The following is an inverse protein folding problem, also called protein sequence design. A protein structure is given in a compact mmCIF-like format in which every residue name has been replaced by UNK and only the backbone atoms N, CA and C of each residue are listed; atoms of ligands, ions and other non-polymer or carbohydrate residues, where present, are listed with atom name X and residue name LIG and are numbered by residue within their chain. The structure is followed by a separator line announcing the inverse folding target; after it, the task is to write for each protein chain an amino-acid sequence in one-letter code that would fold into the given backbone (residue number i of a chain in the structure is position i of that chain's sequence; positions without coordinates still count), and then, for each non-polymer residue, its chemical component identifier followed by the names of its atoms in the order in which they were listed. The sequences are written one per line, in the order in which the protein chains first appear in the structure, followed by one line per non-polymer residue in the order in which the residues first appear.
data_IF_305967425868
#
_entry.id   IF_305967425868
#
_cell.length_a   1.000
_cell.length_b   1.000
_cell.length_c   1.000
_cell.angle_alpha   90.00
_cell.angle_beta   90.00
_cell.angle_gamma   90.00
#
_symmetry.space_group_name_H-M   'P 1'
#
loop_
_entity.id
_entity.type
_entity.pdbx_description
1 polymer ?
#
# COMPACT_ATOMS: atom_id res chain seq x y z
N UNK A 1 -2.59 -0.19 21.97
CA UNK A 1 -2.12 -1.74 21.85
C UNK A 1 -1.52 -1.94 20.97
N UNK A 2 0.02 -2.42 21.38
CA UNK A 2 0.81 -2.93 20.31
C UNK A 2 0.86 -4.94 19.96
N UNK A 3 0.60 -4.70 18.69
CA UNK A 3 0.35 -5.90 18.35
C UNK A 3 1.47 -6.37 17.43
N UNK A 4 2.66 -7.38 17.97
CA UNK A 4 3.54 -8.06 17.24
C UNK A 4 3.59 -9.08 15.73
N UNK A 5 4.44 -8.02 15.04
CA UNK A 5 4.25 -8.87 13.37
C UNK A 5 3.53 -10.47 13.67
N UNK A 6 4.20 -11.60 14.77
CA UNK A 6 3.50 -12.80 14.50
C UNK A 6 2.50 -13.07 15.37
N UNK A 7 1.89 -12.09 15.74
CA UNK A 7 0.18 -12.15 16.10
C UNK A 7 -0.37 -12.14 15.30
N UNK A 8 -0.06 -10.42 14.22
CA UNK A 8 -1.06 -9.81 12.72
C UNK A 8 -0.66 -11.04 11.95
N UNK A 9 0.12 -12.20 11.85
CA UNK A 9 0.55 -12.99 11.02
C UNK A 9 -0.67 -14.07 11.11
N UNK A 10 -0.25 -14.23 12.76
CA UNK A 10 -1.48 -15.40 13.15
C UNK A 10 -2.91 -14.82 12.78
N UNK A 11 -3.59 -13.87 12.80
CA UNK A 11 -4.80 -13.12 12.87
C UNK A 11 -5.06 -13.35 11.47
N UNK A 12 -4.23 -13.08 10.32
CA UNK A 12 -4.28 -12.94 8.98
C UNK A 12 -4.64 -14.96 8.76
N UNK A 13 -3.41 -15.38 9.44
CA UNK A 13 -3.45 -17.01 8.77
C UNK A 13 -5.04 -17.63 9.20
N UNK A 14 -5.51 -17.21 10.58
CA UNK A 14 -6.83 -17.67 10.82
C UNK A 14 -7.86 -17.40 10.38
N UNK A 15 -8.07 -16.21 9.60
CA UNK A 15 -8.92 -15.24 9.42
C UNK A 15 -8.83 -16.07 7.66
N UNK A 16 -8.16 -16.01 6.88
CA UNK A 16 -8.08 -17.26 5.91
C UNK A 16 -8.70 -18.48 6.02
N UNK A 17 -8.28 -19.37 6.69
CA UNK A 17 -8.78 -20.76 7.10
C UNK A 17 -10.45 -20.24 7.47
N UNK A 18 -10.81 -19.32 8.25
CA UNK A 18 -11.83 -18.88 8.90
C UNK A 18 -13.08 -18.67 7.57
N UNK A 19 -12.87 -18.03 7.27
CA UNK A 19 -13.40 -16.99 6.34
C UNK A 19 -13.60 -17.77 4.67
N UNK A 20 -14.50 -18.70 4.06
CA UNK A 20 -14.44 -18.66 2.78
C UNK A 20 -14.72 -17.81 1.93
N UNK A 21 -14.19 -16.35 1.64
CA UNK A 21 -14.10 -14.96 0.91
C UNK A 21 -12.77 -14.88 0.56
N UNK A 22 -12.71 -14.96 -0.83
CA UNK A 22 -11.33 -14.85 -1.64
C UNK A 22 -11.30 -13.07 -2.09
N UNK A 23 -12.08 -12.59 -1.64
CA UNK A 23 -11.48 -11.14 -1.54
C UNK A 23 -11.73 -10.29 -0.33
N UNK A 24 -11.52 -11.13 0.77
CA UNK A 24 -10.82 -10.52 2.32
C UNK A 24 -9.41 -10.09 2.38
N UNK A 25 -8.26 -10.35 1.38
CA UNK A 25 -7.00 -9.54 1.74
C UNK A 25 -7.28 -8.56 0.98
N UNK A 26 -8.12 -8.10 -0.14
CA UNK A 26 -8.54 -7.05 -0.95
C UNK A 26 -9.33 -5.65 0.16
N UNK A 27 -10.31 -6.61 0.82
CA UNK A 27 -11.33 -5.89 1.45
C UNK A 27 -10.52 -5.37 3.04
N UNK A 28 -9.00 -6.52 3.70
CA UNK A 28 -8.60 -5.95 4.77
C UNK A 28 -7.58 -4.63 4.31
N UNK A 29 -6.95 -4.90 2.91
CA UNK A 29 -6.20 -3.72 2.30
C UNK A 29 -6.98 -2.55 2.08
N UNK A 30 -8.33 -2.20 1.35
CA UNK A 30 -9.16 -1.27 1.85
C UNK A 30 -9.41 -0.40 2.32
N UNK A 31 -9.45 -1.20 3.28
CA UNK A 31 -9.92 -0.48 5.03
C UNK A 31 -8.77 -0.14 5.96
N UNK A 32 -7.75 -0.16 5.35
CA UNK A 32 -6.33 0.64 5.76
C UNK A 32 -6.14 2.15 5.42
N UNK A 33 -6.76 2.69 6.14
CA UNK A 33 -6.77 4.47 5.72
C UNK A 33 -5.86 4.94 6.34
N UNK A 34 -4.86 6.12 5.12
CA UNK A 34 -3.61 6.61 6.18
C UNK A 34 -3.34 7.11 7.56
N UNK A 35 -5.39 7.92 7.94
CA UNK A 35 -5.62 8.20 9.14
C UNK A 35 -5.60 7.27 10.24
N UNK A 36 -5.08 5.89 9.80
CA UNK A 36 -4.85 4.68 11.30
C UNK A 36 -3.35 4.41 11.31
N UNK A 37 -2.63 5.04 10.91
CA UNK A 37 -1.51 5.06 10.37
C UNK A 37 -0.09 6.48 11.58
N UNK A 38 -1.40 7.24 12.50
CA UNK A 38 -0.84 8.08 12.98
C UNK A 38 0.11 8.86 12.92
N UNK A 39 1.22 9.65 13.48
CA UNK A 39 2.07 10.49 12.66
C UNK A 39 2.59 9.87 11.15
N UNK A 40 3.45 8.55 11.00
CA UNK A 40 3.13 8.13 9.57
C UNK A 40 2.28 8.40 8.46
N UNK A 41 1.26 8.57 8.86
CA UNK A 41 -0.50 8.81 7.86
C UNK A 41 -0.70 10.26 8.10
N UNK A 42 -0.42 10.90 9.10
CA UNK A 42 -0.72 12.30 8.80
C UNK A 42 0.41 12.80 8.50
N UNK A 43 1.88 12.46 8.46
CA UNK A 43 2.95 13.05 7.93
C UNK A 43 2.33 13.04 6.43
N UNK A 44 2.05 12.05 5.24
CA UNK A 44 2.13 12.02 4.27
C UNK A 44 1.12 12.55 3.49
N UNK A 45 -0.24 12.58 4.25
CA UNK A 45 -1.52 13.69 4.43
C UNK A 45 -1.24 15.34 4.36
N UNK A 46 -0.03 15.73 5.13
CA UNK A 46 0.26 16.93 5.29
C UNK A 46 1.49 17.80 4.52
N UNK A 47 2.00 16.65 3.14
CA UNK A 47 2.74 16.83 2.31
C UNK A 47 2.20 18.48 1.14
N UNK A 48 3.21 18.71 0.72
CA UNK A 48 2.94 19.80 -0.03
C UNK A 48 2.53 19.51 -1.59
N UNK A 49 3.13 18.09 -1.74
CA UNK A 49 2.94 17.39 -3.04
C UNK A 49 3.15 16.17 -2.80
N UNK A 50 2.09 15.25 -3.42
CA UNK A 50 2.41 13.99 -3.95
C UNK A 50 3.74 13.56 -3.80
N UNK A 51 4.50 13.86 -4.76
CA UNK A 51 5.91 13.55 -4.50
C UNK A 51 6.65 13.37 -3.37
N UNK A 52 6.38 14.52 -2.50
CA UNK A 52 6.52 14.36 -1.14
C UNK A 52 6.29 13.74 -0.02
N UNK A 53 4.66 13.44 -0.39
CA UNK A 53 4.25 12.13 0.60
C UNK A 53 4.63 10.94 0.19
N UNK A 54 4.99 10.67 -1.48
CA UNK A 54 5.59 9.44 -1.66
C UNK A 54 7.03 9.19 -1.10
N UNK A 55 7.90 10.00 -0.80
CA UNK A 55 9.04 10.27 -0.93
C UNK A 55 9.20 9.73 0.88
N UNK A 56 8.40 10.50 1.31
CA UNK A 56 7.73 10.01 3.57
C UNK A 56 7.54 8.51 3.25
N UNK A 57 6.65 8.09 2.41
CA UNK A 57 5.72 7.06 2.67
C UNK A 57 6.96 5.80 2.57
N UNK A 58 7.52 5.78 1.53
CA UNK A 58 8.89 5.10 1.67
C UNK A 58 10.00 5.33 2.48
N UNK A 59 10.67 6.63 2.97
CA UNK A 59 11.32 6.94 4.18
C UNK A 59 10.65 6.18 5.11
N UNK A 60 9.82 5.77 5.70
CA UNK A 60 9.11 6.04 7.67
C UNK A 60 8.70 4.69 7.22
N UNK A 61 8.29 4.14 6.11
CA UNK A 61 7.25 2.76 5.91
C UNK A 61 7.13 1.64 7.10
N UNK A 62 8.68 1.51 7.83
CA UNK A 62 9.26 0.92 8.59
C UNK A 62 7.99 1.12 10.37
N UNK A 63 7.76 2.01 10.06
CA UNK A 63 6.99 2.48 11.20
C UNK A 63 5.24 1.83 10.92
N UNK A 64 4.96 1.82 9.65
CA UNK A 64 3.38 1.06 9.31
C UNK A 64 3.53 -0.80 8.35
N UNK A 65 4.34 -0.74 7.50
CA UNK A 65 4.17 -1.94 7.22
C UNK A 65 5.72 -2.81 7.58
N UNK A 66 5.54 -3.73 8.47
CA UNK A 66 6.39 -4.73 9.03
C UNK A 66 6.79 -5.66 7.88
N UNK A 67 6.19 -6.58 7.51
CA UNK A 67 5.99 -7.42 6.74
C UNK A 67 6.53 -6.92 5.04
N UNK A 68 5.87 -6.14 4.50
CA UNK A 68 6.05 -5.76 3.01
C UNK A 68 7.02 -4.43 3.13
N UNK A 69 8.12 -4.66 2.27
CA UNK A 69 8.06 -3.33 2.02
C UNK A 69 8.01 -2.93 0.69
N UNK A 70 7.70 -1.29 0.90
CA UNK A 70 7.30 -0.08 -0.25
C UNK A 70 8.58 0.39 -0.64
N UNK A 71 8.43 0.61 -2.07
CA UNK A 71 9.58 1.22 -2.67
C UNK A 71 8.87 2.08 -3.82
N UNK A 72 9.28 3.31 -4.32
CA UNK A 72 8.67 3.72 -4.73
C UNK A 72 9.75 4.58 -6.58
N UNK A 73 9.26 4.24 -7.62
CA UNK A 73 10.24 5.03 -8.62
C UNK A 73 9.55 5.46 -9.83
N UNK A 74 9.93 6.54 -10.64
CA UNK A 74 9.70 6.64 -11.53
C UNK A 74 10.59 6.25 -12.75
N UNK A 75 9.79 5.34 -13.62
CA UNK A 75 10.04 4.88 -15.28
C UNK A 75 9.50 5.85 -16.15
N UNK A 76 10.11 6.69 -16.78
CA UNK A 76 9.73 6.78 -18.03
C UNK A 76 8.33 8.17 -17.88
N UNK A 77 6.97 7.75 -17.86
CA UNK A 77 6.22 8.80 -17.80
C UNK A 77 5.60 8.38 -16.58
N UNK A 78 5.83 7.24 -15.79
CA UNK A 78 5.08 6.63 -14.78
C UNK A 78 5.70 6.70 -13.33
N UNK A 79 4.43 7.05 -12.52
CA UNK A 79 5.00 6.18 -11.12
C UNK A 79 4.84 4.81 -10.78
N UNK A 80 5.43 3.91 -10.63
CA UNK A 80 5.46 2.54 -9.75
C UNK A 80 5.61 2.83 -8.13
N UNK A 81 4.86 1.88 -7.83
CA UNK A 81 4.82 1.46 -6.71
C UNK A 81 5.51 -0.13 -6.43
N UNK A 82 6.21 -0.16 -6.11
CA UNK A 82 6.55 -1.53 -6.12
C UNK A 82 6.82 -2.15 -4.52
N UNK A 83 5.76 -3.61 -4.12
CA UNK A 83 5.92 -4.37 -3.78
C UNK A 83 6.68 -5.30 -3.54
N UNK A 84 7.60 -5.33 -2.81
CA UNK A 84 8.78 -6.75 -1.90
C UNK A 84 8.13 -7.23 -0.60
N UNK A 85 7.80 -8.92 -1.09
CA UNK A 85 7.67 -9.35 0.36
C UNK A 85 8.82 -9.37 1.29
N UNK A 86 9.28 -9.06 2.38
CA UNK A 86 10.16 -9.12 3.99
C UNK A 86 9.53 -9.90 4.71
N UNK A 87 8.37 -10.79 4.40
CA UNK A 87 7.69 -11.51 5.84
C UNK A 87 8.65 -12.68 6.09
N UNK A 88 10.21 -13.24 5.02
CA UNK A 88 10.58 -14.49 5.31
C UNK A 88 9.62 -15.56 4.42
N UNK A 89 10.03 -16.92 5.33
CA UNK A 89 9.20 -18.09 5.42
C UNK A 89 7.61 -18.32 5.77
N UNK A 90 7.32 -17.96 4.68
CA UNK A 90 5.28 -17.88 4.93
C UNK A 90 4.67 -19.08 3.91
N UNK A 91 3.83 -19.50 4.53
CA UNK A 91 2.58 -20.37 3.75
C UNK A 91 1.92 -19.62 2.30
N UNK A 92 2.47 -19.92 1.26
CA UNK A 92 2.19 -19.54 0.22
C UNK A 92 0.80 -18.20 -0.03
N UNK A 93 -0.60 -18.76 0.77
CA UNK A 93 -1.61 -18.37 0.59
C UNK A 93 -1.61 -17.64 2.06
N UNK A 94 -0.64 -17.52 2.82
CA UNK A 94 -0.35 -15.82 3.50
C UNK A 94 0.48 -15.17 2.82
N UNK A 95 1.37 -15.17 2.38
CA UNK A 95 1.88 -14.65 1.41
C UNK A 95 1.07 -13.80 0.33
N UNK A 96 0.38 -14.96 -0.31
CA UNK A 96 -0.68 -14.20 -1.30
C UNK A 96 -1.20 -13.57 -0.73
N UNK A 97 -2.47 -13.42 0.30
CA UNK A 97 -2.61 -12.36 1.23
C UNK A 97 -2.39 -11.55 1.27
N UNK A 98 -1.20 -11.19 2.02
CA UNK A 98 -0.40 -10.10 2.29
C UNK A 98 0.21 -9.18 0.81
N UNK A 99 0.34 -9.92 0.01
CA UNK A 99 0.84 -8.97 -0.96
C UNK A 99 -0.86 -8.16 -1.32
N UNK A 100 -1.89 -8.82 -1.77
CA UNK A 100 -3.22 -8.48 -2.34
C UNK A 100 -3.69 -7.51 -1.43
N UNK A 101 -3.15 -7.95 0.49
CA UNK A 101 -3.90 -6.87 1.46
C UNK A 101 -2.70 -5.30 1.06
N UNK A 102 -1.29 -5.54 0.33
CA UNK A 102 -0.95 -4.56 0.63
C UNK A 102 -0.99 -3.43 -0.83
N UNK A 103 -1.37 -4.45 -2.12
CA UNK A 103 -1.98 -3.55 -3.52
C UNK A 103 -2.96 -2.85 -2.92
N UNK A 104 -4.16 -3.40 -2.20
CA UNK A 104 -5.35 -2.89 -2.02
C UNK A 104 -5.15 -1.55 -1.21
N UNK A 105 -4.34 -1.65 -0.01
CA UNK A 105 -4.02 -0.76 1.31
C UNK A 105 -3.03 0.67 0.03
N UNK A 106 -2.87 0.15 -0.74
CA UNK A 106 -1.77 1.10 -1.65
C UNK A 106 -2.77 2.10 -2.47
N UNK A 107 -4.01 1.44 -3.11
CA UNK A 107 -4.52 2.32 -3.76
C UNK A 107 -5.27 3.16 -2.90
N UNK A 108 -6.06 2.78 -1.64
CA UNK A 108 -6.38 3.45 -0.86
C UNK A 108 -5.96 4.70 -0.47
N UNK A 109 -4.84 4.66 0.28
CA UNK A 109 -3.54 5.54 0.39
C UNK A 109 -4.18 6.16 -0.98
N UNK A 110 -3.23 5.81 -1.88
CA UNK A 110 -3.10 7.47 -3.18
C UNK A 110 -4.19 7.84 -3.12
N UNK A 111 -5.73 7.48 -2.91
CA UNK A 111 -7.03 7.93 -2.91
C UNK A 111 -7.34 9.05 -1.58
N UNK A 112 -6.85 8.45 -0.58
CA UNK A 112 -6.62 9.70 0.76
C UNK A 112 -5.62 10.86 0.73
N UNK A 113 -4.55 10.64 -0.03
CA UNK A 113 -4.14 11.65 0.06
C UNK A 113 -4.36 12.64 -0.96
N UNK A 114 -5.30 12.12 -2.05
CA UNK A 114 -5.78 13.12 -3.39
C UNK A 114 -7.29 13.48 -2.72
N UNK A 115 -7.57 13.05 -1.52
CA UNK A 115 -9.20 13.34 -1.35
C UNK A 115 -10.15 12.95 -2.14
N UNK A 116 -10.01 12.30 -3.02
CA UNK A 116 -10.78 11.38 -4.29
C UNK A 116 -10.43 9.81 -4.45
N UNK A 117 -11.00 9.64 -5.59
CA UNK A 117 -11.15 8.13 -5.77
C UNK A 117 -9.47 8.06 -7.00
N UNK A 118 -8.93 7.62 -6.95
CA UNK A 118 -7.88 7.19 -7.52
C UNK A 118 -7.45 6.07 -7.69
N UNK A 119 -7.62 5.48 -9.33
CA UNK A 119 -7.35 4.44 -9.88
C UNK A 119 -6.07 4.45 -9.88
N UNK A 120 -5.06 3.03 -10.28
CA UNK A 120 -3.99 2.82 -11.11
C UNK A 120 -4.47 2.64 -12.07
N UNK A 121 -3.39 2.46 -13.31
CA UNK A 121 -3.04 2.48 -14.77
C UNK A 121 -2.99 0.93 -14.56
N UNK A 122 -2.49 0.20 -14.44
CA UNK A 122 -2.31 -1.16 -14.37
C UNK A 122 -1.35 -1.87 -12.66
N UNK A 123 -1.82 -3.16 -12.36
CA UNK A 123 -1.33 -3.96 -11.34
C UNK A 123 -0.55 -4.92 -11.98
N UNK A 124 0.36 -5.04 -11.67
CA UNK A 124 1.19 -6.23 -12.06
C UNK A 124 1.70 -7.05 -10.85
N UNK A 125 0.99 -8.64 -10.48
CA UNK A 125 1.88 -9.50 -10.27
C UNK A 125 3.06 -10.43 -10.30
N UNK A 126 4.01 -10.67 -9.03
CA UNK A 126 4.59 -12.00 -10.00
C UNK A 126 4.53 -12.74 -9.58
N UNK A 127 3.28 -13.88 -8.78
CA UNK A 127 2.49 -14.68 -8.55
C UNK A 127 2.25 -15.26 -10.02
N UNK A 128 1.76 -16.86 -9.76
CA UNK A 128 1.05 -16.58 -11.49
C UNK A 128 -0.75 -16.23 -10.73
N UNK A 129 -1.41 -16.28 -12.23
CA UNK A 129 -2.82 -15.85 -12.01
C UNK A 129 -4.05 -17.11 -10.72
N UNK A 130 -4.45 -15.90 -9.44
CA UNK A 130 -5.07 -16.83 -8.34
C UNK A 130 -6.39 -17.28 -9.15
N UNK A 131 -6.87 -18.36 -8.22
CA UNK A 131 -8.18 -18.93 -8.97
C UNK A 131 -9.19 -17.75 -9.00
N UNK A 132 -9.18 -16.34 -8.12
CA UNK A 132 -10.30 -15.63 -8.46
C UNK A 132 -9.38 -14.29 -8.87
N UNK A 133 -8.54 -14.56 -9.92
CA UNK A 133 -8.15 -13.57 -10.41
C UNK A 133 -9.06 -12.40 -11.44
N UNK A 134 -10.12 -12.81 -11.69
CA UNK A 134 -10.94 -12.45 -11.99
C UNK A 134 -12.02 -11.03 -10.88
N UNK A 135 -11.75 -11.05 -10.10
CA UNK A 135 -12.18 -10.08 -8.77
C UNK A 135 -10.74 -9.21 -9.09
N UNK A 136 -9.72 -9.23 -9.13
CA UNK A 136 -9.13 -8.24 -8.77
C UNK A 136 -8.92 -6.71 -9.74
N UNK A 137 -9.66 -6.88 -11.08
CA UNK A 137 -9.82 -5.79 -11.54
C UNK A 137 -10.50 -4.98 -11.45
N UNK A 138 -11.53 -5.34 -10.64
CA UNK A 138 -12.88 -4.90 -9.36
C UNK A 138 -12.26 -4.13 -9.02
N UNK A 139 -11.64 -5.09 -7.85
CA UNK A 139 -11.40 -4.58 -6.46
C UNK A 139 -10.10 -3.44 -6.69
N UNK A 140 -9.67 -3.40 -7.54
CA UNK A 140 -8.01 -2.39 -7.22
C UNK A 140 -8.42 -1.25 -8.80
N UNK A 141 -9.57 -1.35 -9.22
CA UNK A 141 -9.42 -0.78 -10.11
C UNK A 141 -8.95 -0.14 -11.73
N UNK A 142 -8.17 -1.59 -12.02
CA UNK A 142 -7.14 -1.01 -12.97
C UNK A 142 -7.27 -2.91 -13.66
N UNK A 143 -6.99 -2.71 -15.08
CA UNK A 143 -6.85 -3.75 -15.77
C UNK A 143 -5.44 -4.63 -14.63
N UNK A 144 -4.94 -5.90 -14.48
CA UNK A 144 -4.29 -7.01 -13.92
C UNK A 144 -3.40 -7.99 -14.64
N UNK A 145 -1.98 -8.00 -14.36
CA UNK A 145 -1.28 -8.71 -15.05
C UNK A 145 -0.50 -9.71 -14.03
N UNK A 146 -0.58 -11.20 -13.99
CA UNK A 146 0.46 -12.23 -13.52
C UNK A 146 1.46 -12.54 -14.12
N UNK A 147 2.04 -13.12 -13.08
CA UNK A 147 3.46 -14.03 -14.05
C UNK A 147 4.76 -12.90 -14.10
N UNK A 148 4.23 -11.71 -13.64
CA UNK A 148 5.31 -11.14 -13.98
C UNK A 148 6.69 -10.98 -12.75
N UNK A 149 7.92 -10.30 -13.60
CA UNK A 149 8.50 -10.04 -12.86
C UNK A 149 8.67 -9.46 -11.25
N UNK A 150 8.26 -8.61 -10.95
CA UNK A 150 7.90 -8.21 -9.81
C UNK A 150 6.77 -7.84 -9.33
N UNK A 151 6.05 -7.19 -7.91
CA UNK A 151 5.22 -6.84 -7.64
C UNK A 151 4.64 -5.22 -7.95
N UNK A 152 4.20 -4.67 -8.95
CA UNK A 152 4.16 -3.24 -8.96
C UNK A 152 2.53 -2.73 -9.00
N UNK A 153 2.54 -1.48 -8.48
CA UNK A 153 1.58 -0.53 -9.02
C UNK A 153 1.67 0.72 -10.05
N UNK A 154 0.82 0.98 -10.76
CA UNK A 154 1.52 2.11 -11.85
C UNK A 154 0.37 3.07 -11.91
N UNK A 155 0.86 4.77 -11.44
CA UNK A 155 0.32 5.80 -11.93
C UNK A 155 0.90 6.56 -12.98
N UNK A 156 0.26 7.43 -13.62
CA UNK A 156 0.41 8.39 -14.12
C UNK A 156 1.62 9.38 -13.62
N UNK A 157 2.84 9.30 -14.06
CA UNK A 157 3.86 10.19 -13.17
C UNK A 157 3.63 12.03 -12.92
N UNK A 158 2.37 12.18 -13.60
CA UNK A 158 2.46 13.80 -13.42
C UNK A 158 1.23 13.90 -12.20
N UNK A 159 0.67 12.90 -11.73
CA UNK A 159 0.26 12.73 -10.55
C UNK A 159 0.97 13.25 -9.12
N UNK A 160 2.37 13.25 -9.36
CA UNK A 160 3.37 13.52 -8.61
C UNK A 160 3.28 14.69 -8.08
N UNK A 161 3.00 15.88 -9.33
CA UNK A 161 2.94 17.05 -9.08
C UNK A 161 1.54 17.62 -8.24
N UNK A 162 0.74 16.53 -8.22
CA UNK A 162 -0.56 17.15 -7.35
C UNK A 162 -0.50 17.45 -5.80
N UNK A 163 -1.13 17.92 -5.28
CA UNK A 163 -1.19 18.43 -4.10
C UNK A 163 -2.15 17.61 -3.40
N UNK A 164 -1.77 16.89 -1.62
CA UNK A 164 -2.55 16.40 -1.26
C UNK A 164 -3.83 16.93 -0.96
N UNK A 165 -5.08 16.65 -0.32
CA UNK A 165 -5.97 17.22 -0.11
C UNK A 165 -5.93 18.24 1.20
N UNK A 166 -4.88 17.20 2.59
CA UNK A 166 -4.87 18.09 3.54
C UNK A 166 -3.61 18.76 3.76
N UNK A 167 -2.74 19.22 2.94
CA UNK A 167 -1.73 19.64 2.77
C UNK A 167 -1.37 20.80 3.11
N UNK A 168 -0.75 20.65 4.65
CA UNK A 168 -0.50 21.50 5.53
C UNK A 168 1.53 21.51 6.04
N UNK A 169 2.49 22.36 4.80
CA UNK A 169 3.36 22.33 5.32
C UNK A 169 4.48 22.43 6.38
N UNK A 170 3.69 23.28 7.51
CA UNK A 170 3.83 23.32 8.38
C UNK A 170 3.75 22.26 9.44
N UNK A 171 2.68 21.86 9.60
CA UNK A 171 2.68 20.29 9.71
C UNK A 171 3.23 19.14 9.70
N UNK A 172 3.54 19.38 8.53
CA UNK A 172 4.00 18.13 7.78
C UNK A 172 5.85 18.09 8.51
N UNK A 173 6.44 19.28 8.30
CA UNK A 173 7.49 19.46 8.94
C UNK A 173 7.79 19.12 10.57
N UNK A 174 7.06 19.52 11.13
CA UNK A 174 6.51 18.99 12.35
C UNK A 174 6.60 17.85 12.83
N UNK A 175 5.72 17.04 12.30
CA UNK A 175 5.56 15.64 11.91
C UNK A 175 6.45 14.61 11.43
N UNK A 176 7.27 15.05 10.66
CA UNK A 176 8.64 14.80 9.73
C UNK A 176 9.68 14.84 11.32
N UNK A 177 10.17 15.72 12.05
CA UNK A 177 10.39 16.10 13.02
C UNK A 177 10.04 15.33 14.30
N UNK A 178 9.18 14.17 14.74
CA UNK A 178 8.46 13.30 15.44
C UNK A 178 8.73 11.90 14.80
N UNK A 179 8.69 11.70 13.45
CA UNK A 179 8.97 10.40 12.64
C UNK A 179 10.61 10.33 12.61
N UNK A 180 11.14 11.49 12.84
CA UNK A 180 12.91 11.06 12.60
C UNK A 180 13.60 10.32 14.05
N UNK A 181 12.70 10.59 15.07
CA UNK A 181 12.91 10.13 16.51
C UNK A 181 12.58 8.95 16.76
N UNK A 182 12.19 8.39 15.83
CA UNK A 182 11.38 7.05 15.83
C UNK A 182 12.07 5.63 15.64
#
# INVERSE_FOLDING_TARGET
CLTSIGQYLRACGNAIGLLADRALSFRAGAALHLSDYGMYGLLQLSCGTLRESVDRAVRYQRLSTPTMAIDAVVEGTQLLWLLRDEAGDLPAELRLFLVEQQAAQQVTHMSDLLGEACSPTLACFAHPAPVHRDRYAELLGCPCVFGWHRHEIRYPGEILARRPGLANPLAATMLESVCDGQ
#
